data_IF_893339360748
#
_entry.id   IF_893339360748
#
_cell.length_a   1.000
_cell.length_b   1.000
_cell.length_c   1.000
_cell.angle_alpha   90.00
_cell.angle_beta   90.00
_cell.angle_gamma   90.00
#
_symmetry.space_group_name_H-M   'P 1'
#
loop_
_entity.id
_entity.type
_entity.pdbx_description
1 polymer ?
#
# COMPACT_ATOMS: atom_id res chain seq x y z
N UNK A 1 57.57 -32.13 -5.70
CA UNK A 1 56.30 -32.66 -5.93
C UNK A 1 54.89 -31.81 -4.94
N UNK A 2 54.61 -30.43 -5.52
CA UNK A 2 53.59 -29.65 -5.08
C UNK A 2 52.10 -30.50 -5.15
N UNK A 3 51.93 -30.57 -3.72
CA UNK A 3 50.27 -31.07 -3.47
C UNK A 3 49.06 -30.14 -3.90
N UNK A 4 48.32 -30.23 -4.28
CA UNK A 4 47.15 -29.36 -4.17
C UNK A 4 46.63 -29.62 -3.45
N UNK A 5 46.42 -28.55 -2.31
CA UNK A 5 45.37 -28.83 -1.20
C UNK A 5 44.04 -28.33 -1.75
N UNK A 6 42.69 -29.05 -1.79
CA UNK A 6 41.72 -29.06 -2.40
C UNK A 6 40.57 -28.94 -1.31
N UNK A 7 40.34 -27.43 -1.09
CA UNK A 7 39.40 -26.84 0.40
C UNK A 7 38.07 -27.20 -0.54
N UNK A 8 37.32 -28.00 0.10
CA UNK A 8 35.93 -28.11 -0.39
C UNK A 8 34.90 -27.30 0.85
N UNK A 9 33.82 -26.42 -0.11
CA UNK A 9 32.89 -25.62 1.29
C UNK A 9 31.99 -26.62 1.26
N UNK A 10 31.34 -27.18 1.95
CA UNK A 10 30.15 -27.76 2.08
C UNK A 10 28.61 -27.24 2.73
N UNK A 11 28.80 -25.80 2.65
CA UNK A 11 27.97 -25.56 3.16
C UNK A 11 27.95 -23.58 3.49
N UNK A 12 26.85 -23.39 3.21
CA UNK A 12 26.66 -21.15 2.24
C UNK A 12 25.36 -20.99 3.40
N UNK A 13 25.29 -21.79 4.08
CA UNK A 13 24.14 -21.32 5.10
C UNK A 13 24.31 -20.10 6.08
N UNK A 14 25.59 -19.37 6.49
CA UNK A 14 25.82 -18.38 6.72
C UNK A 14 26.01 -17.10 5.87
N UNK A 15 25.39 -17.35 4.88
CA UNK A 15 25.18 -16.15 3.93
C UNK A 15 26.08 -14.85 3.76
N UNK A 16 26.16 -13.51 4.30
CA UNK A 16 26.85 -12.65 3.31
C UNK A 16 27.57 -11.56 4.85
N UNK A 17 28.62 -11.64 5.10
CA UNK A 17 29.41 -11.20 6.65
C UNK A 17 30.63 -10.79 5.69
N UNK A 18 30.03 -8.96 5.71
CA UNK A 18 31.01 -7.95 4.83
C UNK A 18 31.55 -7.26 6.17
N UNK A 19 31.17 -7.04 7.35
CA UNK A 19 31.53 -7.08 8.84
C UNK A 19 32.99 -7.40 9.17
N UNK A 20 33.50 -8.29 9.15
CA UNK A 20 34.64 -9.37 9.27
C UNK A 20 35.62 -9.14 8.24
N UNK A 21 36.82 -8.79 8.38
CA UNK A 21 37.99 -9.19 7.25
C UNK A 21 37.78 -10.67 6.69
N UNK A 22 38.26 -11.03 5.22
CA UNK A 22 37.62 -12.15 4.61
C UNK A 22 38.82 -13.51 5.44
N UNK A 23 39.57 -13.60 5.73
CA UNK A 23 40.25 -14.21 6.40
C UNK A 23 39.71 -14.77 7.89
N UNK A 24 38.52 -13.91 8.27
CA UNK A 24 37.64 -14.14 9.62
C UNK A 24 36.75 -14.33 9.29
N UNK A 25 36.00 -14.44 8.57
CA UNK A 25 34.56 -14.72 7.95
C UNK A 25 34.72 -16.27 8.61
N UNK A 26 33.35 -17.32 8.78
CA UNK A 26 32.86 -18.11 9.09
C UNK A 26 33.37 -18.85 7.68
N UNK A 27 33.57 -20.51 8.03
CA UNK A 27 34.07 -21.44 6.65
C UNK A 27 31.94 -21.07 6.03
N UNK A 28 31.56 -21.22 6.41
CA UNK A 28 29.80 -21.01 5.82
C UNK A 28 29.37 -19.42 5.37
N UNK A 29 30.10 -18.97 5.55
CA UNK A 29 29.69 -17.34 5.19
C UNK A 29 30.55 -16.62 3.61
N UNK A 30 30.08 -15.93 3.19
CA UNK A 30 30.72 -15.22 2.07
C UNK A 30 31.03 -13.91 1.68
N UNK A 31 32.14 -13.72 1.52
CA UNK A 31 32.41 -12.26 1.73
C UNK A 31 31.18 -11.55 0.43
N UNK A 32 30.88 -11.76 -0.38
CA UNK A 32 29.80 -10.97 -1.59
C UNK A 32 28.90 -12.55 -1.76
N UNK A 33 27.50 -12.67 -1.30
CA UNK A 33 26.71 -13.03 -2.32
C UNK A 33 25.91 -12.39 -2.80
N UNK A 34 25.71 -12.27 -3.89
CA UNK A 34 24.49 -11.47 -5.18
C UNK A 34 24.23 -12.42 -5.85
N UNK A 35 22.92 -12.15 -6.13
CA UNK A 35 22.02 -13.20 -7.29
C UNK A 35 21.48 -14.75 -6.72
N UNK A 36 22.13 -14.84 -5.61
CA UNK A 36 21.76 -16.21 -5.18
C UNK A 36 20.53 -16.43 -3.81
N UNK A 37 19.85 -17.98 -4.01
CA UNK A 37 19.17 -18.32 -2.80
C UNK A 37 19.80 -19.36 -2.44
N UNK A 38 20.06 -19.17 -1.01
CA UNK A 38 20.38 -20.61 0.03
C UNK A 38 19.33 -20.97 0.20
N UNK A 39 18.76 -21.93 -0.33
CA UNK A 39 17.87 -22.69 -0.07
C UNK A 39 17.69 -23.99 1.18
N UNK A 40 18.95 -24.27 0.73
CA UNK A 40 19.28 -25.45 2.08
C UNK A 40 20.77 -25.77 2.02
N UNK A 41 21.38 -25.97 3.14
CA UNK A 41 22.76 -26.74 3.29
C UNK A 41 23.58 -27.07 1.99
N UNK A 42 24.75 -26.59 1.88
CA UNK A 42 25.25 -27.30 0.89
C UNK A 42 24.69 -26.97 -0.10
N UNK A 43 23.51 -26.36 -0.95
CA UNK A 43 22.90 -26.07 -2.32
C UNK A 43 22.82 -24.28 -2.22
N UNK A 44 23.03 -24.09 -3.31
CA UNK A 44 23.36 -22.43 -3.79
C UNK A 44 22.57 -23.00 -4.95
N UNK A 45 21.29 -21.81 -5.23
CA UNK A 45 20.90 -21.85 -6.57
C UNK A 45 20.36 -20.71 -7.27
N UNK A 46 20.81 -19.99 -8.42
CA UNK A 46 20.68 -18.98 -8.66
C UNK A 46 19.12 -18.82 -8.06
N UNK A 47 19.29 -17.12 -8.16
CA UNK A 47 17.90 -15.93 -7.39
C UNK A 47 16.77 -16.01 -8.78
N UNK A 48 15.41 -16.52 -8.56
CA UNK A 48 14.63 -16.60 -9.85
C UNK A 48 14.41 -15.15 -10.18
N UNK A 49 14.93 -15.20 -11.41
CA UNK A 49 14.54 -13.55 -12.91
C UNK A 49 13.33 -12.98 -11.93
N UNK A 50 13.25 -11.90 -12.56
CA UNK A 50 12.69 -10.67 -12.12
C UNK A 50 11.81 -10.62 -13.52
N UNK A 51 9.98 -10.52 -13.73
CA UNK A 51 10.00 -10.57 -14.91
C UNK A 51 8.94 -9.40 -14.82
N UNK A 52 8.77 -8.21 -15.70
CA UNK A 52 8.19 -6.92 -15.54
C UNK A 52 6.48 -7.22 -15.13
N UNK A 53 5.84 -6.87 -14.60
CA UNK A 53 4.13 -7.22 -14.14
C UNK A 53 3.70 -6.03 -15.08
N UNK A 54 4.18 -4.77 -14.98
CA UNK A 54 3.64 -3.75 -15.61
C UNK A 54 4.51 -2.65 -16.05
N UNK A 55 4.21 -2.05 -17.15
CA UNK A 55 5.05 -1.02 -17.97
C UNK A 55 4.87 -0.04 -16.85
N UNK A 56 6.36 1.04 -17.09
CA UNK A 56 5.53 2.66 -16.27
C UNK A 56 5.13 3.44 -17.83
N UNK A 57 4.49 4.67 -17.09
CA UNK A 57 3.33 5.11 -17.47
C UNK A 57 3.70 6.47 -18.27
N UNK A 58 5.55 6.15 -18.36
CA UNK A 58 5.87 7.43 -19.15
C UNK A 58 6.34 8.70 -18.17
N UNK A 59 6.27 10.12 -18.82
CA UNK A 59 6.62 10.92 -17.82
C UNK A 59 5.86 11.47 -16.43
N UNK A 60 4.69 10.49 -16.35
CA UNK A 60 4.31 11.17 -15.08
C UNK A 60 4.79 10.79 -14.07
N UNK A 61 4.93 10.97 -12.86
CA UNK A 61 5.50 10.83 -11.74
C UNK A 61 4.29 10.00 -11.02
N UNK A 62 4.51 8.70 -10.55
CA UNK A 62 3.66 7.72 -9.57
C UNK A 62 3.15 8.42 -8.38
N UNK A 63 2.21 8.92 -7.81
CA UNK A 63 1.49 9.54 -6.50
C UNK A 63 1.53 9.17 -5.59
N UNK A 64 0.53 7.55 -6.21
CA UNK A 64 0.32 6.37 -5.63
C UNK A 64 0.26 5.03 -6.02
N UNK A 65 0.83 3.72 -5.27
CA UNK A 65 0.24 2.75 -5.86
C UNK A 65 -0.16 1.79 -4.79
N UNK A 66 -1.31 0.56 -5.00
CA UNK A 66 -1.92 0.01 -4.05
C UNK A 66 -2.66 -1.23 -5.20
N UNK A 67 -2.75 -1.99 -3.93
CA UNK A 67 -3.26 -3.38 -4.21
C UNK A 67 -4.58 -3.35 -4.43
N UNK A 68 -5.71 -3.88 -5.36
CA UNK A 68 -7.13 -3.92 -5.06
C UNK A 68 -7.55 -5.84 -5.24
N UNK A 69 -8.57 -6.36 -4.45
CA UNK A 69 -8.59 -7.92 -4.87
C UNK A 69 -10.75 -7.40 -4.56
N UNK A 70 -11.23 -7.45 -5.55
CA UNK A 70 -12.71 -7.22 -5.44
C UNK A 70 -13.65 -8.61 -4.92
N UNK A 71 -12.89 -9.18 -5.33
CA UNK A 71 -13.32 -10.66 -5.16
C UNK A 71 -12.42 -11.75 -4.98
N UNK A 72 -12.61 -13.09 -4.88
CA UNK A 72 -11.80 -14.37 -4.74
C UNK A 72 -11.13 -14.43 -5.88
N UNK A 73 -11.42 -13.72 -6.90
CA UNK A 73 -10.65 -14.55 -8.63
C UNK A 73 -9.26 -13.22 -9.02
N UNK A 74 -10.36 -11.97 -8.61
CA UNK A 74 -9.55 -11.13 -9.49
C UNK A 74 -8.41 -10.24 -8.73
N UNK A 75 -7.44 -9.73 -9.11
CA UNK A 75 -6.05 -9.49 -8.41
C UNK A 75 -5.48 -8.08 -9.01
N UNK A 76 -5.98 -7.07 -8.89
CA UNK A 76 -4.87 -5.96 -9.49
C UNK A 76 -3.91 -5.21 -8.68
N UNK A 77 -3.42 -4.48 -9.64
CA UNK A 77 -2.41 -3.56 -9.38
C UNK A 77 -3.16 -2.04 -10.12
N UNK A 78 -3.23 -1.29 -9.12
CA UNK A 78 -4.07 -0.18 -8.73
C UNK A 78 -2.41 0.87 -8.60
N UNK A 79 -2.50 2.08 -9.84
CA UNK A 79 -1.92 3.47 -9.15
C UNK A 79 -2.35 4.29 -9.98
N UNK A 80 -1.91 5.82 -9.02
CA UNK A 80 -2.07 6.92 -9.40
C UNK A 80 -0.92 7.80 -10.18
N UNK A 81 -1.06 8.64 -10.98
CA UNK A 81 -0.08 8.89 -11.89
C UNK A 81 -0.77 10.39 -12.33
N UNK A 82 -0.71 11.98 -12.46
CA UNK A 82 -1.05 12.86 -12.39
C UNK A 82 -2.52 12.89 -12.00
N UNK A 83 -3.32 12.89 -13.01
CA UNK A 83 -5.05 13.06 -12.75
C UNK A 83 -5.81 11.56 -12.56
N UNK A 84 -5.05 10.48 -13.19
CA UNK A 84 -5.26 9.25 -13.75
C UNK A 84 -5.40 8.36 -12.39
N UNK A 85 -6.29 7.36 -12.08
CA UNK A 85 -6.46 6.48 -11.47
C UNK A 85 -6.32 5.02 -12.43
N UNK A 86 -5.75 4.29 -12.28
CA UNK A 86 -5.06 3.18 -13.48
C UNK A 86 -4.99 1.88 -13.20
N UNK A 87 -5.96 1.37 -13.46
CA UNK A 87 -5.38 -0.36 -13.15
C UNK A 87 -5.05 -0.82 -14.57
N UNK A 88 -3.84 -1.79 -13.69
CA UNK A 88 -2.56 -2.93 -14.67
C UNK A 88 -3.74 -4.05 -14.88
N UNK A 89 -3.61 -3.89 -16.75
CA UNK A 89 -4.53 -5.25 -17.49
C UNK A 89 -3.27 -6.34 -17.99
N UNK A 90 -2.53 -5.31 -18.07
CA UNK A 90 -1.38 -6.61 -18.58
C UNK A 90 0.01 -6.45 -18.02
N UNK A 91 1.26 -7.10 -18.35
CA UNK A 91 2.63 -6.27 -18.12
C UNK A 91 2.86 -5.19 -19.43
N UNK A 92 2.05 -4.79 -20.14
CA UNK A 92 2.79 -3.84 -20.73
C UNK A 92 0.90 -2.60 -21.18
N UNK A 93 0.51 -2.89 -19.95
CA UNK A 93 -0.88 -2.25 -20.54
C UNK A 93 -1.78 -1.58 -19.26
N UNK A 94 -2.42 -0.85 -19.37
CA UNK A 94 -3.13 0.19 -18.26
C UNK A 94 -4.28 0.47 -18.72
N UNK A 95 -5.55 0.04 -17.54
CA UNK A 95 -6.81 0.79 -18.08
C UNK A 95 -7.36 1.98 -17.09
N UNK A 96 -7.12 3.14 -17.85
CA UNK A 96 -7.73 4.37 -16.68
C UNK A 96 -9.17 4.26 -16.18
N UNK A 97 -9.40 4.04 -15.15
CA UNK A 97 -10.64 3.85 -14.37
C UNK A 97 -11.17 4.98 -13.59
N UNK A 98 -11.00 6.39 -13.89
CA UNK A 98 -11.62 7.29 -13.37
C UNK A 98 -11.13 8.37 -14.74
N UNK A 99 -11.89 8.23 -15.78
CA UNK A 99 -12.19 8.79 -16.93
C UNK A 99 -12.64 10.23 -17.18
N UNK A 100 -12.92 10.72 -16.26
CA UNK A 100 -13.30 11.90 -16.23
C UNK A 100 -12.56 12.68 -15.48
N UNK A 101 -11.17 12.24 -15.03
CA UNK A 101 -10.07 12.94 -14.50
C UNK A 101 -10.56 13.68 -13.12
N UNK A 102 -11.38 13.63 -12.34
CA UNK A 102 -12.09 14.26 -11.19
C UNK A 102 -11.17 14.60 -10.41
N UNK A 103 -9.98 14.08 -9.87
CA UNK A 103 -9.28 14.21 -8.96
C UNK A 103 -8.46 15.51 -9.04
N UNK A 104 -7.73 15.66 -7.69
CA UNK A 104 -6.64 17.06 -8.24
C UNK A 104 -4.98 16.40 -8.24
N UNK A 105 -4.28 16.74 -9.00
CA UNK A 105 -3.15 16.47 -9.26
C UNK A 105 -2.33 16.37 -8.87
N UNK A 106 -1.09 16.13 -8.34
CA UNK A 106 0.15 16.46 -7.38
C UNK A 106 0.23 15.96 -6.01
N UNK A 107 -0.70 15.59 -5.88
CA UNK A 107 -1.12 14.37 -4.79
C UNK A 107 -0.97 13.37 -4.39
N UNK A 108 0.04 13.29 -3.26
CA UNK A 108 0.07 11.54 -2.37
C UNK A 108 -1.25 11.05 -2.67
N UNK A 109 -1.39 9.77 -3.39
CA UNK A 109 -2.48 9.20 -3.24
C UNK A 109 -2.67 7.78 -2.90
N UNK A 110 -3.22 7.73 -1.32
CA UNK A 110 -3.56 6.48 -0.40
C UNK A 110 -4.48 5.67 -1.03
N UNK A 111 -4.08 4.32 -1.28
CA UNK A 111 -5.14 2.98 -1.51
C UNK A 111 -5.37 2.36 -0.59
N UNK A 112 -6.56 1.78 -0.15
CA UNK A 112 -7.46 1.17 1.05
C UNK A 112 -8.60 0.58 0.76
N UNK A 113 -7.95 -0.54 0.85
CA UNK A 113 -9.77 -1.33 0.51
C UNK A 113 -10.41 -2.34 1.47
N UNK A 114 -11.59 -1.56 1.26
CA UNK A 114 -12.74 -2.04 2.68
C UNK A 114 -13.76 -2.93 2.17
N UNK A 115 -14.28 -3.83 2.45
CA UNK A 115 -14.86 -4.73 1.66
C UNK A 115 -14.43 -5.28 0.35
N UNK A 116 -15.18 -4.70 -0.64
CA UNK A 116 -15.18 -5.07 -2.24
C UNK A 116 -15.14 -4.41 -3.07
N UNK A 117 -15.02 -2.73 -2.07
CA UNK A 117 -14.45 -1.60 -3.03
C UNK A 117 -12.78 -1.29 -2.54
N UNK A 118 -12.10 -0.44 -3.35
CA UNK A 118 -11.21 0.60 -3.46
C UNK A 118 -11.70 2.14 -2.96
N UNK A 119 -11.19 2.34 -1.92
CA UNK A 119 -11.31 4.08 -1.42
C UNK A 119 -9.93 4.39 -1.93
N UNK A 120 -9.99 6.06 -2.79
CA UNK A 120 -8.77 6.18 -3.25
C UNK A 120 -8.82 7.49 -2.11
N UNK A 121 -7.81 8.20 -1.54
CA UNK A 121 -7.78 9.23 -0.93
C UNK A 121 -6.23 10.01 -0.81
N UNK A 122 -6.48 11.45 -1.25
CA UNK A 122 -5.22 12.10 -1.77
C UNK A 122 -5.82 13.41 -0.42
N UNK A 123 -6.75 13.95 0.38
CA UNK A 123 -6.48 14.53 1.28
C UNK A 123 -7.22 15.90 0.43
N UNK A 124 -7.47 16.08 -0.30
CA UNK A 124 -7.81 17.40 -0.97
C UNK A 124 -9.27 17.05 -1.53
N UNK A 125 -9.84 16.04 -2.49
CA UNK A 125 -10.84 15.80 -3.23
C UNK A 125 -11.50 14.95 -1.96
N UNK A 126 -13.22 14.81 -2.22
CA UNK A 126 -14.07 13.98 -1.42
C UNK A 126 -13.45 12.39 -1.70
N UNK A 127 -13.15 11.31 -0.61
CA UNK A 127 -12.74 9.87 -1.08
C UNK A 127 -13.51 9.91 -2.30
N UNK A 128 -13.03 8.85 -3.21
CA UNK A 128 -13.36 8.38 -4.49
C UNK A 128 -13.60 6.78 -3.70
N UNK A 129 -14.54 6.40 -4.75
CA UNK A 129 -14.38 4.81 -4.69
C UNK A 129 -14.37 4.02 -5.85
N UNK A 130 -13.62 2.60 -6.19
CA UNK A 130 -13.79 1.91 -7.35
C UNK A 130 -14.32 0.75 -7.06
N UNK A 131 -15.21 -0.12 -7.29
CA UNK A 131 -15.92 -0.99 -7.46
C UNK A 131 -15.14 -2.58 -8.26
N UNK A 132 -14.95 -2.16 -9.13
CA UNK A 132 -13.71 -3.37 -10.56
C UNK A 132 -14.29 -2.88 -11.72
N UNK A 133 -15.47 -1.99 -11.37
CA UNK A 133 -15.93 -1.57 -13.11
C UNK A 133 -16.11 -0.64 -12.90
N UNK A 134 -16.58 0.26 -12.15
CA UNK A 134 -16.94 1.58 -11.60
C UNK A 134 -16.39 2.76 -10.65
N UNK A 135 -16.21 3.38 -11.67
CA UNK A 135 -15.14 4.83 -10.38
C UNK A 135 -15.95 5.77 -10.17
N UNK A 136 -16.50 5.88 -8.99
CA UNK A 136 -17.36 7.00 -7.81
C UNK A 136 -16.44 8.18 -7.26
N UNK A 137 -17.37 9.05 -7.39
CA UNK A 137 -16.86 10.44 -6.38
C UNK A 137 -17.51 10.15 -5.20
N UNK A 138 -16.71 10.30 -3.91
CA UNK A 138 -16.68 11.00 -2.83
C UNK A 138 -17.61 11.86 -2.62
N UNK A 139 -18.82 12.36 -1.71
CA UNK A 139 -19.35 13.93 -1.67
C UNK A 139 -19.43 14.05 -0.06
N UNK A 140 -19.35 15.18 0.38
CA UNK A 140 -19.62 15.98 1.97
C UNK A 140 -20.20 14.37 2.54
N UNK A 141 -20.26 14.39 4.14
CA UNK A 141 -20.93 13.65 5.23
C UNK A 141 -22.66 14.21 5.09
N UNK A 142 -23.07 15.23 4.47
CA UNK A 142 -24.22 15.83 5.00
C UNK A 142 -25.18 15.73 3.57
N UNK A 143 -24.45 15.08 2.45
CA UNK A 143 -25.35 15.14 1.22
C UNK A 143 -26.44 14.35 1.61
N UNK A 144 -27.49 14.46 1.33
CA UNK A 144 -29.11 14.40 1.05
C UNK A 144 -29.29 13.05 0.23
N UNK A 145 -28.32 12.80 -0.55
CA UNK A 145 -28.39 11.37 -1.49
C UNK A 145 -27.83 9.85 -0.77
N UNK A 146 -28.48 8.92 -0.74
CA UNK A 146 -28.64 7.75 0.39
C UNK A 146 -27.85 6.73 -0.46
N UNK A 147 -27.04 7.42 -1.19
CA UNK A 147 -25.78 6.19 -2.49
C UNK A 147 -24.33 6.73 -2.51
N UNK A 148 -24.07 7.89 -1.56
CA UNK A 148 -22.55 8.65 -1.83
C UNK A 148 -22.00 8.18 -0.68
N UNK A 149 -20.31 7.72 -0.76
CA UNK A 149 -19.36 7.68 0.10
C UNK A 149 -19.98 9.10 0.79
N UNK A 150 -20.22 9.10 2.38
CA UNK A 150 -20.16 10.37 3.04
C UNK A 150 -18.97 10.53 3.87
N UNK A 151 -17.64 10.26 3.19
CA UNK A 151 -16.86 10.48 4.28
C UNK A 151 -16.00 12.60 3.73
N UNK A 152 -15.71 12.81 5.13
CA UNK A 152 -15.05 14.00 4.92
C UNK A 152 -14.17 13.71 3.90
N UNK A 153 -13.47 15.03 3.69
CA UNK A 153 -12.02 14.41 2.63
C UNK A 153 -10.59 14.13 3.66
N UNK A 154 -10.60 13.04 3.65
CA UNK A 154 -9.14 12.74 4.05
C UNK A 154 -7.89 12.30 2.91
N UNK A 155 -6.82 11.90 3.76
CA UNK A 155 -5.20 11.65 3.09
C UNK A 155 -5.02 10.45 3.68
N UNK A 156 -5.67 9.85 4.79
CA UNK A 156 -5.28 8.49 5.62
C UNK A 156 -6.38 7.54 5.73
N UNK A 157 -6.34 6.30 5.70
CA UNK A 157 -7.52 5.03 6.00
C UNK A 157 -6.92 4.07 6.19
N UNK A 158 -7.90 3.34 6.96
CA UNK A 158 -7.44 1.93 7.45
C UNK A 158 -9.09 1.07 7.58
N UNK A 159 -9.00 -0.03 6.59
CA UNK A 159 -10.27 -0.61 7.05
C UNK A 159 -10.07 -1.52 8.40
N UNK A 160 -10.83 -1.80 9.27
CA UNK A 160 -10.70 -2.66 10.82
C UNK A 160 -11.82 -2.98 11.19
N UNK A 161 -11.82 -4.01 11.59
CA UNK A 161 -13.26 -4.68 12.40
C UNK A 161 -14.70 -4.23 11.38
N UNK A 162 -14.33 -4.43 10.41
CA UNK A 162 -15.35 -4.15 9.45
C UNK A 162 -16.32 -2.58 9.37
N UNK A 163 -14.97 -1.63 10.11
CA UNK A 163 -15.34 -0.39 9.54
C UNK A 163 -14.21 0.59 8.90
N UNK A 164 -14.57 1.57 8.23
CA UNK A 164 -13.33 2.20 7.37
C UNK A 164 -13.26 3.27 8.21
N UNK A 165 -12.00 3.48 8.91
CA UNK A 165 -11.41 4.51 9.38
C UNK A 165 -10.82 5.45 8.58
N UNK A 166 -11.00 6.64 8.42
CA UNK A 166 -10.55 7.97 7.61
C UNK A 166 -9.83 9.11 8.69
N UNK A 167 -8.96 9.76 7.80
CA UNK A 167 -8.49 10.74 8.65
C UNK A 167 -7.88 11.63 7.87
N UNK A 168 -6.90 13.28 8.65
CA UNK A 168 -6.11 13.84 7.83
C UNK A 168 -6.72 14.65 6.67
N UNK A 169 -8.12 15.24 7.17
CA UNK A 169 -8.76 16.24 6.16
C UNK A 169 -8.32 17.75 6.09
N UNK A 170 -8.94 18.16 5.01
CA UNK A 170 -8.63 19.21 5.00
C UNK A 170 -8.26 20.41 5.82
N UNK A 171 -9.60 20.52 7.27
CA UNK A 171 -9.98 21.19 8.22
C UNK A 171 -9.74 20.42 9.56
N UNK A 172 -10.00 19.58 9.63
CA UNK A 172 -10.09 18.91 11.06
C UNK A 172 -8.94 17.72 10.73
N UNK A 173 -7.34 18.07 10.96
CA UNK A 173 -6.23 17.20 10.85
C UNK A 173 -6.42 16.26 12.08
N UNK A 174 -6.75 16.12 13.10
CA UNK A 174 -6.93 15.50 14.21
C UNK A 174 -7.99 14.64 14.54
N UNK A 175 -8.78 14.47 13.48
CA UNK A 175 -10.24 13.95 13.52
C UNK A 175 -10.06 12.87 13.13
N UNK A 176 -10.73 11.46 13.72
CA UNK A 176 -10.85 10.38 12.70
C UNK A 176 -12.50 9.86 12.65
N UNK A 177 -12.50 9.63 11.43
CA UNK A 177 -14.13 9.24 10.84
C UNK A 177 -13.96 7.80 11.03
N UNK A 178 -15.06 7.21 11.10
CA UNK A 178 -15.44 5.72 10.79
C UNK A 178 -16.19 5.04 10.11
N UNK A 179 -17.12 4.33 9.59
CA UNK A 179 -18.15 4.36 8.82
C UNK A 179 -19.29 3.29 9.64
N UNK A 180 -20.39 2.90 9.12
CA UNK A 180 -20.91 1.85 10.15
C UNK A 180 -20.43 0.39 9.63
N UNK A 181 -20.79 -0.13 10.57
CA UNK A 181 -20.63 -1.51 10.46
C UNK A 181 -20.94 -2.66 9.07
N UNK A 182 -19.84 -3.33 8.57
CA UNK A 182 -19.81 -3.47 6.86
C UNK A 182 -20.31 -2.91 5.90
N UNK A 183 -20.80 -1.47 6.23
CA UNK A 183 -21.05 -0.56 5.38
C UNK A 183 -20.03 0.60 5.42
N UNK A 184 -19.05 0.60 4.20
CA UNK A 184 -17.64 1.38 3.77
C UNK A 184 -18.25 2.89 3.47
N UNK A 185 -19.30 2.79 2.82
CA UNK A 185 -19.75 4.24 2.34
C UNK A 185 -20.93 4.95 3.20
N UNK A 186 -21.24 4.22 4.40
CA UNK A 186 -22.02 5.34 5.36
C UNK A 186 -21.29 5.93 6.60
N UNK A 187 -21.23 7.06 6.81
CA UNK A 187 -20.82 7.77 8.02
C UNK A 187 -22.21 8.76 8.45
N UNK A 188 -21.89 8.82 9.83
CA UNK A 188 -23.00 9.78 10.19
C UNK A 188 -22.10 10.83 10.71
N UNK A 189 -22.67 12.21 10.83
CA UNK A 189 -22.17 13.40 11.60
C UNK A 189 -21.42 13.06 12.68
N UNK A 190 -22.00 11.87 13.63
CA UNK A 190 -21.64 11.54 14.87
C UNK A 190 -20.38 10.16 14.43
N UNK A 191 -20.15 9.86 13.79
CA UNK A 191 -19.30 8.63 13.65
C UNK A 191 -17.67 9.55 13.44
N UNK A 192 -17.71 9.99 14.90
CA UNK A 192 -16.03 10.91 15.05
C UNK A 192 -15.50 10.53 15.79
N UNK A 193 -14.30 10.52 16.50
CA UNK A 193 -13.63 10.90 17.54
C UNK A 193 -12.02 11.52 16.74
N UNK A 194 -11.69 12.25 18.15
CA UNK A 194 -11.35 13.26 18.36
C UNK A 194 -9.66 12.49 19.04
N UNK A 195 -8.44 12.54 18.33
CA UNK A 195 -7.42 12.09 18.65
C UNK A 195 -6.45 13.35 19.08
N UNK A 196 -6.37 13.62 20.52
CA UNK A 196 -5.74 13.96 21.52
C UNK A 196 -5.46 15.96 21.16
N UNK A 197 -7.05 16.31 20.38
CA UNK A 197 -7.53 17.45 19.64
C UNK A 197 -6.75 18.75 21.00
N UNK A 198 -6.43 19.78 20.06
CA UNK A 198 -5.91 20.96 20.44
C UNK A 198 -4.56 21.46 20.41
N UNK A 199 -2.98 20.46 20.17
CA UNK A 199 -2.22 20.31 20.28
C UNK A 199 -1.22 20.27 19.14
N UNK A 200 -1.74 21.05 18.22
CA UNK A 200 -2.03 21.86 16.68
C UNK A 200 -1.25 20.06 15.92
N UNK A 201 -0.94 19.06 16.41
CA UNK A 201 -0.29 17.64 15.48
C UNK A 201 -1.77 17.34 14.92
N UNK A 202 -1.49 16.56 13.25
CA UNK A 202 -2.26 16.12 12.83
C UNK A 202 -1.96 14.53 12.83
N UNK A 203 -2.80 13.83 12.25
CA UNK A 203 -3.02 12.48 12.26
C UNK A 203 -2.20 12.17 11.26
N UNK A 204 -1.51 11.09 10.96
CA UNK A 204 -0.06 11.17 9.70
C UNK A 204 -0.53 9.59 9.76
N UNK A 205 -0.92 8.51 10.30
CA UNK A 205 -1.27 7.37 9.81
C UNK A 205 -2.35 6.57 10.09
N UNK A 206 -2.85 6.22 10.13
CA UNK A 206 -3.69 5.05 10.71
C UNK A 206 -3.48 3.07 9.99
N UNK A 207 -2.71 2.41 11.32
CA UNK A 207 -2.41 1.33 11.05
C UNK A 207 -3.04 -0.13 12.11
N UNK A 208 -3.75 -0.81 11.44
CA UNK A 208 -4.73 -2.36 12.12
C UNK A 208 -2.58 -2.98 12.48
N UNK A 209 -3.24 -3.37 13.88
CA UNK A 209 -2.05 -3.92 14.62
C UNK A 209 -2.37 -4.88 15.05
N UNK A 210 -1.95 -6.14 15.07
CA UNK A 210 -2.33 -7.71 15.60
C UNK A 210 -3.59 -7.57 15.56
N UNK A 211 -4.42 -8.49 16.23
CA UNK A 211 -5.78 -9.17 15.84
C UNK A 211 -6.85 -7.89 16.61
N UNK A 212 -6.86 -6.80 17.28
CA UNK A 212 -7.71 -5.90 18.04
C UNK A 212 -7.25 -4.48 18.33
N UNK A 213 -6.10 -3.99 17.99
CA UNK A 213 -5.22 -2.95 18.05
C UNK A 213 -5.23 -2.29 16.76
N UNK A 214 -5.59 -0.86 16.72
CA UNK A 214 -5.50 -0.05 15.57
C UNK A 214 -4.30 1.32 16.16
N UNK A 215 -3.02 1.31 15.64
CA UNK A 215 -2.04 2.07 15.72
C UNK A 215 -2.77 3.46 15.08
N UNK A 216 -2.71 4.55 15.69
CA UNK A 216 -2.85 5.98 14.96
C UNK A 216 -1.50 6.93 15.82
N UNK A 217 -0.72 7.62 14.77
CA UNK A 217 0.69 7.92 14.31
C UNK A 217 0.25 9.41 14.39
N UNK A 218 0.06 10.51 14.98
CA UNK A 218 0.86 11.65 14.73
C UNK A 218 2.14 12.28 14.98
#
# INVERSE_FOLDING_TARGET
MIRKQVTVINDFSGGMNSFDLPNLIGANQGVDVRNVAINRKGRMSKRKGINLFAQDLGDSNWTGIGRFTPDATSDFLIGASGFTIQRATSAASWLEVNISKPLTTGQNTEFIQADKLLFILNGIDFPAWYDGTTFNLGQASDSPTTTTASSEIAKYGAWFKNYLFVTNGAIEKDWVWFSNNLEPLKYTATDVFKVNTGDGQEVLALKPFKLNEMIIYK
#
